data_IF_264203156761
#
_entry.id   IF_264203156761
#
_cell.length_a   1.000
_cell.length_b   1.000
_cell.length_c   1.000
_cell.angle_alpha   90.00
_cell.angle_beta   90.00
_cell.angle_gamma   90.00
#
_symmetry.space_group_name_H-M   'P 1'
#
loop_
_entity.id
_entity.type
_entity.pdbx_description
1 polymer ?
#
# COMPACT_ATOMS: atom_id res chain seq x y z
N UNK A 1 -16.34 6.60 5.76
CA UNK A 1 -17.35 6.27 6.53
C UNK A 1 -18.08 5.00 6.70
N UNK A 2 -18.65 4.58 7.69
CA UNK A 2 -18.69 3.60 8.31
C UNK A 2 -19.93 2.72 7.69
N UNK A 3 -19.78 1.82 7.08
CA UNK A 3 -21.11 0.81 6.86
C UNK A 3 -21.67 0.65 7.22
N UNK A 4 -23.41 0.61 7.11
CA UNK A 4 -23.99 0.71 7.60
C UNK A 4 -25.38 0.11 6.54
N UNK A 5 -26.34 -0.84 6.84
CA UNK A 5 -27.55 -1.32 6.17
C UNK A 5 -26.96 -2.64 5.69
N UNK A 6 -27.60 -3.43 5.05
CA UNK A 6 -27.24 -4.48 3.75
C UNK A 6 -25.49 -4.14 3.24
N UNK A 7 -24.66 -5.32 3.48
CA UNK A 7 -24.07 -5.04 2.93
C UNK A 7 -23.84 -6.98 1.87
N UNK A 8 -23.62 -6.56 1.23
CA UNK A 8 -23.61 -7.96 0.34
C UNK A 8 -21.98 -8.05 0.40
N UNK A 9 -21.65 -9.21 0.66
CA UNK A 9 -20.14 -9.99 0.82
C UNK A 9 -19.92 -11.20 -0.29
N UNK A 10 -19.25 -10.88 -1.06
CA UNK A 10 -19.18 -12.64 -2.54
C UNK A 10 -18.43 -13.20 -1.78
N UNK A 11 -18.52 -14.64 -1.61
CA UNK A 11 -17.56 -15.48 -0.88
C UNK A 11 -16.60 -16.18 -2.20
N UNK A 12 -15.65 -16.25 -1.83
CA UNK A 12 -14.71 -16.85 -2.67
C UNK A 12 -13.94 -18.20 -2.23
N UNK A 13 -14.22 -19.39 -2.87
CA UNK A 13 -13.86 -20.95 -2.43
C UNK A 13 -12.08 -20.67 -1.74
N UNK A 14 -12.35 -21.05 -0.90
CA UNK A 14 -10.82 -21.15 -0.48
C UNK A 14 -10.28 -22.54 -1.40
N UNK A 15 -9.11 -22.42 -1.94
CA UNK A 15 -8.10 -23.44 -2.64
C UNK A 15 -7.04 -23.98 -0.70
N UNK A 16 -7.11 -23.14 -0.78
CA UNK A 16 -5.80 -23.12 0.25
C UNK A 16 -6.55 -22.76 2.04
N UNK A 17 -6.61 -23.41 3.11
CA UNK A 17 -7.19 -23.41 4.05
C UNK A 17 -6.85 -21.72 4.87
N UNK A 18 -5.87 -20.74 4.26
CA UNK A 18 -4.95 -19.93 4.90
C UNK A 18 -5.99 -18.53 4.11
N UNK A 19 -7.32 -18.31 5.08
CA UNK A 19 -7.02 -16.50 4.80
C UNK A 19 -5.89 -15.53 4.74
N UNK A 20 -6.48 -15.10 3.55
CA UNK A 20 -5.00 -14.10 3.54
C UNK A 20 -6.48 -12.66 3.49
N UNK A 21 -6.35 -11.97 5.01
CA UNK A 21 -6.82 -10.81 5.54
C UNK A 21 -6.70 -9.56 4.65
N UNK A 22 -6.17 -9.68 3.68
CA UNK A 22 -5.78 -8.40 2.70
C UNK A 22 -5.64 -8.29 1.43
N UNK A 23 -6.33 -7.13 0.80
CA UNK A 23 -6.64 -7.28 -0.28
C UNK A 23 -7.64 -6.03 -0.68
N UNK A 24 -7.56 -5.77 -2.32
CA UNK A 24 -9.20 -5.11 -2.61
C UNK A 24 -10.43 -5.95 -2.24
N UNK A 25 -11.37 -4.65 -1.56
CA UNK A 25 -13.10 -5.76 -1.26
C UNK A 25 -13.14 -6.44 -2.38
N UNK A 26 -13.71 -7.75 -2.14
CA UNK A 26 -14.14 -8.56 -3.17
C UNK A 26 -15.13 -8.28 -3.71
N UNK A 27 -14.95 -8.45 -5.18
CA UNK A 27 -16.05 -7.58 -6.49
C UNK A 27 -16.82 -9.04 -6.55
N UNK A 28 -18.60 -8.56 -6.99
CA UNK A 28 -19.43 -9.62 -7.46
C UNK A 28 -19.08 -9.51 -8.58
N UNK A 29 -18.68 -10.81 -9.60
CA UNK A 29 -18.30 -11.06 -10.78
C UNK A 29 -19.16 -11.72 -11.35
N UNK A 30 -20.23 -12.49 -10.31
CA UNK A 30 -21.27 -13.41 -11.81
C UNK A 30 -22.55 -13.02 -10.71
N UNK A 31 -23.69 -13.13 -11.09
CA UNK A 31 -24.75 -13.67 -10.61
C UNK A 31 -24.89 -15.27 -9.86
N UNK A 32 -24.35 -15.65 -10.02
CA UNK A 32 -24.29 -17.02 -9.42
C UNK A 32 -23.16 -17.32 -8.17
N UNK A 33 -22.05 -16.11 -8.48
CA UNK A 33 -21.58 -16.39 -7.10
C UNK A 33 -21.87 -16.43 -5.61
N UNK A 34 -21.41 -17.25 -4.81
CA UNK A 34 -22.20 -17.21 -3.68
C UNK A 34 -22.15 -16.18 -2.74
N UNK A 35 -23.23 -15.01 -2.30
CA UNK A 35 -22.97 -14.26 -1.84
C UNK A 35 -23.57 -13.75 -0.35
N UNK A 36 -22.70 -13.74 1.02
CA UNK A 36 -23.26 -13.50 2.01
C UNK A 36 -23.98 -12.31 2.18
N UNK A 37 -25.00 -12.57 2.49
CA UNK A 37 -25.94 -10.76 3.17
C UNK A 37 -25.85 -10.89 4.45
N UNK A 38 -24.91 -9.69 4.73
CA UNK A 38 -25.03 -9.28 6.49
C UNK A 38 -26.13 -7.99 6.66
N UNK A 39 -26.23 -7.69 7.77
CA UNK A 39 -26.83 -6.31 8.21
C UNK A 39 -26.56 -5.86 9.11
N UNK A 40 -25.58 -4.49 9.34
CA UNK A 40 -25.36 -3.50 10.13
C UNK A 40 -25.85 -2.96 10.28
N UNK A 41 -25.38 -2.26 11.72
CA UNK A 41 -26.19 -1.58 12.92
C UNK A 41 -26.51 -0.22 11.90
N UNK A 42 -27.68 0.43 11.79
CA UNK A 42 -28.40 1.43 11.04
C UNK A 42 -28.27 2.83 11.95
N UNK A 43 -27.70 4.02 12.03
CA UNK A 43 -28.12 4.91 12.33
C UNK A 43 -28.93 6.44 11.62
N UNK A 44 -29.35 6.98 12.12
CA UNK A 44 -30.59 8.53 11.74
C UNK A 44 -29.16 9.64 10.93
N UNK A 45 -27.79 8.97 10.93
CA UNK A 45 -26.61 10.04 10.92
C UNK A 45 -25.67 9.45 10.05
N UNK A 46 -25.02 10.00 9.68
CA UNK A 46 -23.48 9.58 8.99
C UNK A 46 -22.53 9.32 9.94
N UNK A 47 -21.59 8.02 10.54
CA UNK A 47 -20.97 7.89 10.91
C UNK A 47 -19.78 8.00 10.64
N UNK A 48 -18.47 8.68 10.71
CA UNK A 48 -17.57 8.86 10.07
C UNK A 48 -16.31 9.01 10.97
N UNK A 49 -15.05 8.04 10.46
CA UNK A 49 -13.86 7.78 11.41
C UNK A 49 -13.15 9.64 11.56
N UNK A 50 -12.71 9.83 13.21
CA UNK A 50 -12.63 11.13 13.16
C UNK A 50 -11.16 11.59 12.55
N UNK A 51 -10.74 12.61 12.35
CA UNK A 51 -9.36 13.03 12.07
C UNK A 51 -8.59 12.69 13.18
N UNK A 52 -7.82 12.76 12.82
CA UNK A 52 -6.61 11.90 14.17
C UNK A 52 -5.42 12.79 14.66
N UNK A 53 -5.37 13.99 15.24
CA UNK A 53 -4.67 15.40 15.54
C UNK A 53 -3.13 14.59 16.19
N UNK A 54 -2.33 14.46 15.39
CA UNK A 54 -1.05 14.50 15.78
C UNK A 54 -0.63 15.61 17.07
N UNK A 55 -0.33 15.17 18.75
CA UNK A 55 0.10 15.96 19.69
C UNK A 55 1.85 15.67 19.20
N UNK A 56 2.30 16.70 18.91
CA UNK A 56 4.07 16.75 19.14
C UNK A 56 4.76 16.60 20.20
N UNK A 57 4.58 15.57 20.78
CA UNK A 57 4.60 15.33 22.60
C UNK A 57 6.12 14.71 22.80
N UNK A 58 6.56 13.79 21.55
CA UNK A 58 7.34 13.17 21.94
C UNK A 58 9.23 13.42 21.82
N UNK A 59 9.98 13.07 22.79
CA UNK A 59 11.12 13.00 22.96
C UNK A 59 11.72 12.24 22.22
N UNK A 60 12.84 12.50 21.09
CA UNK A 60 13.66 11.48 21.00
C UNK A 60 14.91 11.77 22.51
N UNK A 61 14.88 9.93 22.86
CA UNK A 61 15.74 9.88 24.12
C UNK A 61 17.46 9.34 23.53
N UNK A 62 17.87 9.78 24.35
CA UNK A 62 19.63 9.13 24.11
C UNK A 62 19.74 8.36 24.00
N UNK A 63 20.20 7.19 23.21
CA UNK A 63 20.44 5.62 23.36
C UNK A 63 21.36 5.51 24.22
N UNK A 64 22.28 6.30 25.02
CA UNK A 64 23.42 6.09 25.67
C UNK A 64 22.58 5.72 27.11
N UNK A 65 21.63 6.17 27.37
CA UNK A 65 20.53 5.98 28.49
C UNK A 65 20.46 4.57 28.96
N UNK A 66 20.10 3.81 27.88
CA UNK A 66 19.89 2.49 28.04
C UNK A 66 21.03 1.63 28.86
N UNK A 67 20.41 0.73 29.38
CA UNK A 67 21.23 -0.34 30.27
C UNK A 67 21.90 -1.02 28.79
N UNK A 68 23.54 -1.74 28.81
CA UNK A 68 24.09 -2.35 27.69
C UNK A 68 23.36 -3.40 27.59
N UNK A 69 22.59 -4.46 28.38
CA UNK A 69 22.06 -5.46 28.03
C UNK A 69 20.85 -5.75 27.55
N UNK A 70 19.73 -4.63 27.35
CA UNK A 70 18.44 -3.52 26.47
C UNK A 70 19.21 -3.39 25.36
N UNK A 71 20.21 -2.58 25.47
CA UNK A 71 20.91 -1.92 24.08
C UNK A 71 21.10 -2.91 23.14
N UNK A 72 22.27 -4.39 23.85
CA UNK A 72 22.40 -5.02 22.43
C UNK A 72 21.65 -5.92 21.92
N UNK A 73 20.50 -6.44 22.79
CA UNK A 73 19.35 -7.43 22.73
C UNK A 73 18.30 -6.66 21.43
N UNK A 74 18.05 -5.01 21.96
CA UNK A 74 17.21 -4.33 20.79
C UNK A 74 18.22 -4.22 19.42
N UNK A 75 19.61 -4.25 19.52
CA UNK A 75 20.37 -4.01 18.36
C UNK A 75 20.28 -5.26 17.52
N UNK A 76 20.25 -6.59 18.14
CA UNK A 76 20.54 -7.81 17.55
C UNK A 76 18.74 -8.56 17.31
N UNK A 77 17.60 -7.38 17.46
CA UNK A 77 16.29 -7.82 17.08
C UNK A 77 16.50 -6.76 15.82
N UNK A 78 16.79 -5.52 15.44
CA UNK A 78 17.29 -4.38 14.23
C UNK A 78 17.40 -5.21 13.05
N UNK A 79 18.89 -5.94 14.04
CA UNK A 79 19.56 -6.83 12.58
C UNK A 79 18.94 -8.07 12.27
N UNK A 80 18.27 -8.97 12.70
CA UNK A 80 17.83 -9.75 12.60
C UNK A 80 16.51 -9.30 11.38
N UNK A 81 15.73 -7.92 11.82
CA UNK A 81 14.80 -7.54 10.95
C UNK A 81 13.53 -8.69 10.78
N UNK A 82 13.27 -9.15 11.65
CA UNK A 82 12.35 -9.98 11.17
C UNK A 82 10.80 -9.57 12.05
N UNK A 83 10.07 -8.85 11.20
CA UNK A 83 8.79 -8.26 11.73
C UNK A 83 7.70 -9.64 11.68
N UNK A 84 7.65 -10.49 11.52
CA UNK A 84 6.73 -11.65 11.39
C UNK A 84 6.68 -12.24 12.50
N UNK A 85 7.88 -12.60 13.19
CA UNK A 85 8.14 -13.71 14.46
C UNK A 85 8.60 -13.20 15.10
N UNK A 86 8.31 -11.60 15.78
CA UNK A 86 8.53 -10.85 17.10
C UNK A 86 7.42 -12.05 17.94
N UNK A 87 8.22 -12.32 19.16
CA UNK A 87 7.75 -12.62 19.98
C UNK A 87 6.49 -11.29 20.86
N UNK A 88 5.73 -12.04 21.85
CA UNK A 88 5.13 -10.84 22.63
C UNK A 88 6.09 -9.83 23.49
N UNK A 89 6.72 -10.38 24.26
CA UNK A 89 8.01 -9.28 25.29
C UNK A 89 8.68 -8.95 24.39
N UNK A 90 9.42 -9.04 22.87
CA UNK A 90 9.89 -8.42 22.18
C UNK A 90 8.87 -7.38 21.56
N UNK A 91 7.91 -7.80 21.50
CA UNK A 91 6.70 -6.60 21.02
C UNK A 91 7.10 -5.46 22.04
N UNK A 92 6.64 -5.60 23.29
CA UNK A 92 6.50 -5.14 24.23
C UNK A 92 7.36 -3.93 24.18
N UNK A 93 9.03 -4.81 24.71
CA UNK A 93 9.81 -4.03 24.53
C UNK A 93 10.59 -3.00 23.52
N UNK A 94 10.25 -3.08 22.33
CA UNK A 94 10.42 -2.58 20.97
C UNK A 94 9.16 -1.14 21.10
N UNK A 95 7.84 -1.20 21.22
CA UNK A 95 7.00 -0.52 21.97
C UNK A 95 7.70 0.18 22.68
N UNK A 96 7.90 -0.48 23.91
CA UNK A 96 8.40 0.56 25.44
C UNK A 96 9.93 1.33 24.95
N UNK A 97 10.39 1.15 24.57
CA UNK A 97 12.21 1.43 24.22
C UNK A 97 11.81 2.29 22.55
N UNK A 98 11.15 2.17 22.03
CA UNK A 98 10.74 3.01 20.50
C UNK A 98 11.63 4.63 20.56
N UNK A 99 11.31 5.78 21.73
CA UNK A 99 12.13 6.75 21.76
C UNK A 99 13.14 6.84 21.55
N UNK A 100 14.20 5.92 21.83
CA UNK A 100 15.52 5.50 22.16
C UNK A 100 15.89 5.05 20.11
N UNK A 101 14.96 4.50 19.52
CA UNK A 101 15.18 3.99 18.16
C UNK A 101 14.49 4.80 17.14
N UNK A 102 14.15 5.84 17.42
CA UNK A 102 13.55 6.84 16.27
C UNK A 102 14.98 7.51 15.00
N UNK A 103 16.10 6.88 15.66
CA UNK A 103 17.29 7.91 15.26
C UNK A 103 17.76 6.60 13.75
N UNK A 104 17.18 5.20 14.20
CA UNK A 104 17.45 4.13 13.36
C UNK A 104 16.31 4.10 12.14
N UNK A 105 16.25 3.88 11.41
CA UNK A 105 15.38 3.67 10.08
C UNK A 105 14.72 2.41 10.04
N UNK A 106 16.00 1.53 10.79
CA UNK A 106 16.04 0.18 10.05
C UNK A 106 14.69 -0.78 11.22
N UNK A 107 14.80 -0.12 12.55
CA UNK A 107 13.83 -0.09 13.75
C UNK A 107 12.42 0.43 13.28
N UNK A 108 12.02 0.91 12.05
CA UNK A 108 10.71 1.39 12.23
C UNK A 108 9.78 0.19 11.58
N UNK A 109 9.80 -0.82 11.15
CA UNK A 109 9.05 -1.70 10.48
C UNK A 109 8.89 -2.34 11.49
N UNK A 110 9.77 -3.03 12.52
CA UNK A 110 9.43 -3.45 13.82
C UNK A 110 9.01 -2.84 14.82
N UNK A 111 9.18 -1.99 15.31
CA UNK A 111 8.15 -0.68 16.15
C UNK A 111 6.71 -0.49 15.49
N UNK A 112 6.57 -0.52 14.34
CA UNK A 112 5.19 -0.89 13.65
C UNK A 112 4.26 -2.03 13.81
N UNK A 113 5.39 -3.30 13.71
CA UNK A 113 4.42 -4.57 14.16
C UNK A 113 4.59 -4.57 15.32
N UNK A 114 5.14 -3.95 16.77
CA UNK A 114 4.64 -4.32 17.70
C UNK A 114 3.56 -3.42 17.96
N UNK A 115 2.83 -2.37 17.53
CA UNK A 115 1.57 -1.91 18.03
C UNK A 115 0.57 -2.65 17.95
N UNK A 116 0.56 -2.84 19.63
CA UNK A 116 -0.36 -3.80 20.16
C UNK A 116 -2.10 -3.11 19.35
N UNK A 117 -2.41 -2.52 19.84
CA UNK A 117 -3.68 -0.76 19.51
C UNK A 117 -4.01 -0.33 18.29
N UNK A 118 -4.36 -0.26 17.59
CA UNK A 118 -4.87 0.69 16.39
C UNK A 118 -5.96 1.27 16.65
N UNK A 119 -6.66 1.10 17.74
CA UNK A 119 -7.63 1.98 18.22
C UNK A 119 -7.48 3.32 18.23
N UNK A 120 -8.38 4.70 18.19
CA UNK A 120 -8.56 5.98 17.79
C UNK A 120 -7.68 6.58 18.97
N UNK A 121 -7.38 6.21 20.50
CA UNK A 121 -6.84 6.60 21.51
C UNK A 121 -5.21 6.81 21.10
N UNK A 122 -5.12 5.56 20.44
CA UNK A 122 -3.78 5.36 20.57
C UNK A 122 -3.02 5.65 19.29
N UNK A 123 -3.25 6.35 18.16
CA UNK A 123 -3.60 6.89 16.43
C UNK A 123 -2.48 7.68 16.41
N UNK A 124 -2.51 8.35 17.49
CA UNK A 124 -1.80 10.02 17.64
C UNK A 124 -0.63 9.62 17.98
N UNK A 125 0.00 8.59 18.74
CA UNK A 125 0.73 8.43 19.40
C UNK A 125 1.86 7.97 18.15
N UNK A 126 1.02 6.75 17.16
CA UNK A 126 1.39 5.87 16.06
C UNK A 126 1.85 6.70 15.43
N UNK A 127 0.70 8.17 14.94
CA UNK A 127 1.52 8.89 13.48
C UNK A 127 2.40 9.45 13.56
N UNK A 128 2.91 9.84 15.47
CA UNK A 128 3.65 11.03 15.59
C UNK A 128 4.64 10.20 15.45
N UNK A 129 5.13 8.56 16.01
CA UNK A 129 6.59 8.46 15.60
C UNK A 129 6.88 8.20 14.03
N UNK A 130 5.72 8.18 13.56
CA UNK A 130 6.03 7.70 11.64
C UNK A 130 6.26 9.55 11.29
N UNK A 131 5.76 10.59 11.69
CA UNK A 131 6.53 11.92 11.12
C UNK A 131 7.88 12.44 11.49
N UNK A 132 8.01 11.82 12.96
CA UNK A 132 9.18 12.39 13.67
C UNK A 132 10.77 11.13 13.75
N UNK A 133 10.46 9.93 12.76
CA UNK A 133 11.40 9.02 12.56
C UNK A 133 12.17 9.41 11.55
N UNK A 134 13.50 8.74 11.67
CA UNK A 134 14.67 9.48 10.66
C UNK A 134 14.30 8.77 9.10
N UNK A 135 14.07 9.53 8.20
CA UNK A 135 13.68 8.87 6.91
C UNK A 135 14.31 7.76 6.57
N UNK A 136 13.30 7.16 6.56
CA UNK A 136 14.19 5.51 5.37
C UNK A 136 14.04 5.88 4.28
N UNK A 137 15.58 4.68 3.57
CA UNK A 137 15.88 4.86 2.18
C UNK A 137 14.45 4.36 1.67
N UNK A 138 14.72 4.64 0.08
CA UNK A 138 13.33 4.01 -0.79
C UNK A 138 13.22 2.43 -0.88
N UNK A 139 14.11 1.85 -1.06
CA UNK A 139 13.95 0.10 -0.56
C UNK A 139 13.62 -0.32 1.02
N UNK A 140 14.02 0.72 1.65
CA UNK A 140 13.25 0.03 3.35
C UNK A 140 12.07 0.47 3.14
N UNK A 141 11.54 1.97 2.73
CA UNK A 141 9.93 2.27 2.76
C UNK A 141 9.28 1.31 2.06
N UNK A 142 10.01 0.43 1.12
CA UNK A 142 9.38 -0.22 -0.20
C UNK A 142 8.38 -1.44 0.89
N UNK A 143 9.37 -1.84 1.94
CA UNK A 143 8.70 -2.79 3.08
C UNK A 143 7.27 -2.59 3.46
N UNK A 144 6.94 -1.20 3.97
CA UNK A 144 5.74 -0.44 4.62
C UNK A 144 4.51 -0.34 3.59
N UNK A 145 4.66 -1.03 2.55
CA UNK A 145 3.61 -1.09 1.39
C UNK A 145 3.59 -2.73 1.56
N UNK A 146 3.74 -3.36 2.40
CA UNK A 146 2.95 -4.90 2.45
C UNK A 146 2.39 -5.41 3.34
N UNK A 147 1.60 -6.20 3.44
CA UNK A 147 0.44 -6.45 3.73
C UNK A 147 0.16 -6.62 5.40
N UNK A 148 1.30 -7.07 5.68
CA UNK A 148 0.88 -6.25 7.35
C UNK A 148 1.39 -5.13 7.77
N UNK A 149 1.18 -3.92 7.03
CA UNK A 149 1.18 -2.72 7.05
C UNK A 149 -0.15 -1.90 6.45
N UNK A 150 -1.57 -2.16 6.87
CA UNK A 150 -2.24 -1.85 6.24
C UNK A 150 -3.30 -0.57 6.28
N UNK A 151 -2.21 0.35 7.36
CA UNK A 151 -2.49 1.56 7.55
C UNK A 151 -2.47 2.64 6.65
N UNK A 152 -3.42 3.74 6.13
CA UNK A 152 -3.22 4.83 5.07
C UNK A 152 -1.93 5.57 5.49
N UNK A 153 -1.72 6.28 6.49
CA UNK A 153 -0.90 7.10 7.23
C UNK A 153 0.66 6.19 7.07
N UNK A 154 0.66 5.38 7.63
CA UNK A 154 2.32 4.62 7.14
C UNK A 154 2.58 4.38 6.14
N UNK A 155 1.43 3.78 4.87
CA UNK A 155 1.92 3.75 3.29
C UNK A 155 1.78 4.91 3.09
N UNK A 156 0.74 5.85 3.11
CA UNK A 156 1.10 7.19 2.72
C UNK A 156 2.52 7.54 2.94
N UNK A 157 3.20 7.77 4.25
CA UNK A 157 4.85 7.94 4.63
C UNK A 157 6.09 7.47 4.00
N UNK A 158 5.50 6.05 3.52
CA UNK A 158 6.25 4.96 2.74
C UNK A 158 6.46 5.82 1.36
N UNK A 159 5.67 5.70 0.62
CA UNK A 159 5.22 7.02 -0.34
C UNK A 159 5.61 7.72 -0.85
N UNK A 160 5.94 8.81 0.50
CA UNK A 160 6.56 10.03 0.09
C UNK A 160 8.54 9.44 0.46
N UNK A 161 8.57 8.77 0.99
CA UNK A 161 10.18 8.25 0.98
C UNK A 161 10.67 7.59 -0.07
N UNK A 162 9.77 7.02 -0.59
CA UNK A 162 10.51 6.06 -1.79
C UNK A 162 10.08 7.14 -3.16
N UNK A 163 9.37 8.29 -3.09
CA UNK A 163 9.29 9.38 -4.08
C UNK A 163 10.17 10.64 -4.03
N UNK A 164 11.54 10.50 -2.99
CA UNK A 164 12.45 11.36 -2.96
C UNK A 164 13.42 10.03 -3.64
N UNK A 165 13.42 9.00 -4.08
CA UNK A 165 14.61 8.31 -4.74
C UNK A 165 14.83 9.36 -6.35
N UNK A 166 15.70 8.27 -7.05
CA UNK A 166 16.41 8.48 -8.38
C UNK A 166 14.81 8.46 -8.97
N UNK A 167 15.04 9.28 -10.40
CA UNK A 167 13.93 8.68 -11.76
C UNK A 167 14.24 7.08 -11.79
N UNK A 168 15.46 6.51 -12.08
CA UNK A 168 16.25 5.60 -11.98
C UNK A 168 15.96 4.29 -11.48
N UNK A 169 15.58 4.31 -9.89
CA UNK A 169 14.85 4.11 -8.79
C UNK A 169 13.48 3.92 -8.96
N UNK A 170 12.67 5.03 -9.15
CA UNK A 170 11.37 4.79 -8.78
C UNK A 170 10.76 4.12 -10.56
N UNK A 171 12.03 3.99 -11.45
CA UNK A 171 10.96 3.57 -12.95
C UNK A 171 11.65 1.52 -12.48
N UNK A 172 12.58 1.81 -12.07
CA UNK A 172 13.26 0.08 -11.78
C UNK A 172 11.97 -0.86 -11.15
N UNK A 173 11.80 0.22 -9.70
CA UNK A 173 10.37 -0.24 -8.70
C UNK A 173 9.15 -0.35 -9.12
N UNK A 174 9.15 0.52 -10.44
CA UNK A 174 7.09 -0.05 -10.85
C UNK A 174 6.73 -1.35 -10.68
N UNK A 175 7.38 -2.49 -11.02
CA UNK A 175 6.73 -3.57 -11.01
C UNK A 175 6.12 -4.09 -9.80
N UNK A 176 7.16 -3.89 -9.00
CA UNK A 176 7.03 -4.19 -7.49
C UNK A 176 6.31 -2.87 -6.58
N UNK A 177 6.04 -1.47 -7.17
CA UNK A 177 4.74 -0.57 -6.71
C UNK A 177 3.76 -0.92 -7.18
N UNK A 178 3.27 -1.11 -8.69
CA UNK A 178 1.77 -1.47 -9.55
C UNK A 178 1.54 -3.02 -8.16
N UNK A 179 2.42 -4.02 -7.66
CA UNK A 179 2.71 -5.23 -6.98
C UNK A 179 1.22 -5.01 -5.86
N UNK A 180 1.94 -4.01 -4.82
CA UNK A 180 1.64 -3.04 -4.01
C UNK A 180 -0.01 -2.55 -4.08
N UNK A 181 -0.22 -2.20 -5.25
CA UNK A 181 -1.79 -2.01 -5.53
C UNK A 181 -2.63 -3.09 -4.68
N UNK A 182 -2.18 -4.17 -4.85
CA UNK A 182 -3.03 -5.42 -4.29
C UNK A 182 -3.57 -5.06 -2.57
N UNK A 183 -2.71 -4.61 -1.96
CA UNK A 183 -2.48 -3.95 -0.71
C UNK A 183 -3.68 -3.18 -0.24
N UNK A 184 -3.42 -2.23 -1.33
CA UNK A 184 -4.47 -0.96 -0.49
C UNK A 184 -5.82 -1.02 -0.32
N UNK A 185 -6.16 -0.30 0.35
CA UNK A 185 -7.74 -0.45 1.02
C UNK A 185 -8.93 0.24 0.16
N UNK A 186 -8.10 0.94 -0.48
CA UNK A 186 -8.97 1.97 -1.58
C UNK A 186 -8.71 2.10 -2.68
N UNK A 187 -9.54 2.77 -3.45
CA UNK A 187 -8.82 2.73 -4.87
C UNK A 187 -8.25 4.33 -5.16
N UNK A 188 -8.66 5.39 -4.24
CA UNK A 188 -7.88 6.57 -4.20
C UNK A 188 -6.98 6.26 -3.16
N UNK A 189 -6.13 5.42 -2.81
CA UNK A 189 -4.86 5.60 -2.44
C UNK A 189 -3.47 5.77 -2.48
N UNK A 190 -2.92 6.50 -1.82
CA UNK A 190 -1.72 7.70 -1.59
C UNK A 190 -0.38 6.57 -3.35
N UNK A 191 -0.36 5.34 -2.89
CA UNK A 191 0.30 4.52 -4.13
C UNK A 191 -0.35 5.02 -5.48
N UNK A 192 -1.83 4.97 -5.71
CA UNK A 192 -2.67 5.13 -6.99
C UNK A 192 -1.96 6.34 -7.43
N UNK A 193 -2.24 7.39 -6.71
CA UNK A 193 -2.29 8.69 -7.03
C UNK A 193 -0.63 8.99 -7.44
N UNK A 194 0.23 8.17 -6.85
CA UNK A 194 2.25 8.57 -6.81
C UNK A 194 2.04 8.18 -8.30
N UNK A 195 1.88 6.93 -8.78
CA UNK A 195 1.54 6.34 -10.05
C UNK A 195 1.34 7.15 -11.00
N UNK A 196 0.01 7.93 -10.64
CA UNK A 196 -0.82 8.55 -11.55
C UNK A 196 0.43 9.73 -12.01
N UNK A 197 1.23 10.54 -10.62
CA UNK A 197 1.98 11.49 -10.88
C UNK A 197 2.83 11.43 -11.44
N UNK A 198 3.62 9.89 -11.28
CA UNK A 198 4.67 9.59 -11.88
C UNK A 198 4.41 9.52 -13.78
N UNK A 199 3.40 9.22 -13.81
CA UNK A 199 3.07 9.15 -15.52
C UNK A 199 2.91 10.42 -15.85
N UNK A 200 2.14 11.42 -15.37
CA UNK A 200 2.06 12.94 -16.01
C UNK A 200 3.71 13.56 -16.29
N UNK A 201 4.33 13.32 -15.08
CA UNK A 201 6.18 13.71 -14.91
C UNK A 201 6.74 13.28 -16.22
N UNK A 202 6.66 11.96 -16.81
CA UNK A 202 7.77 11.23 -18.03
C UNK A 202 6.76 10.47 -18.55
N UNK A 203 6.41 10.51 -20.06
CA UNK A 203 5.85 9.27 -20.88
C UNK A 203 6.63 7.94 -20.57
N UNK A 204 7.67 7.92 -19.77
CA UNK A 204 8.67 6.69 -20.04
C UNK A 204 7.43 6.19 -18.69
N UNK A 205 7.66 6.56 -17.60
CA UNK A 205 6.94 6.22 -16.93
C UNK A 205 5.32 6.00 -16.93
N UNK A 206 4.49 6.47 -17.66
CA UNK A 206 3.38 6.26 -18.40
C UNK A 206 3.06 4.91 -19.29
N UNK A 207 4.47 4.60 -20.38
CA UNK A 207 4.30 3.68 -20.73
C UNK A 207 4.38 2.71 -20.44
N UNK A 208 5.62 2.60 -19.12
CA UNK A 208 5.93 1.34 -18.17
C UNK A 208 4.48 0.89 -17.48
N UNK A 209 3.81 1.82 -16.50
CA UNK A 209 2.73 1.72 -15.98
C UNK A 209 2.04 1.58 -16.47
N UNK A 210 0.91 1.52 -17.76
CA UNK A 210 0.46 1.34 -18.44
C UNK A 210 0.73 -0.12 -18.51
N UNK A 211 1.95 -0.97 -19.09
CA UNK A 211 2.26 -2.30 -19.56
C UNK A 211 2.30 -2.96 -18.15
N UNK A 212 2.43 -2.56 -16.90
CA UNK A 212 2.96 -2.98 -15.92
C UNK A 212 1.20 -3.49 -15.28
N UNK A 213 0.45 -2.16 -15.37
CA UNK A 213 -1.10 -2.63 -15.13
C UNK A 213 -1.80 -3.73 -15.86
N UNK A 214 -1.40 -3.67 -17.28
CA UNK A 214 -1.92 -4.43 -18.43
C UNK A 214 -1.81 -6.16 -18.48
N UNK A 215 -0.60 -5.87 -17.81
CA UNK A 215 -0.01 -7.59 -17.19
C UNK A 215 -1.33 -8.13 -16.13
N UNK A 216 -1.67 -6.84 -15.29
CA UNK A 216 -2.26 -8.23 -14.42
C UNK A 216 -3.39 -7.70 -14.30
N UNK A 217 -4.39 -7.28 -15.59
CA UNK A 217 -5.39 -7.02 -15.97
C UNK A 217 -5.61 -8.59 -16.57
N UNK A 218 -4.48 -9.01 -17.35
CA UNK A 218 -4.65 -9.99 -18.41
C UNK A 218 -4.54 -11.49 -17.76
N UNK A 219 -3.76 -11.24 -16.90
CA UNK A 219 -3.47 -12.41 -16.09
C UNK A 219 -3.37 -13.26 -14.71
N UNK A 220 -3.95 -11.94 -14.14
CA UNK A 220 -4.15 -11.90 -12.30
C UNK A 220 -5.16 -12.70 -12.12
N UNK A 221 -5.35 -14.03 -11.89
CA UNK A 221 -6.17 -14.85 -10.90
C UNK A 221 -7.35 -13.96 -9.70
N UNK A 222 -6.82 -13.01 -9.20
CA UNK A 222 -7.55 -12.11 -8.37
C UNK A 222 -8.31 -11.22 -9.07
N UNK A 223 -9.44 -11.03 -9.62
CA UNK A 223 -10.42 -10.51 -10.24
C UNK A 223 -10.68 -9.00 -9.21
N UNK A 224 -10.60 -8.72 -8.10
CA UNK A 224 -11.14 -7.71 -7.78
C UNK A 224 -9.52 -6.52 -7.62
N UNK A 225 -8.25 -6.85 -7.78
CA UNK A 225 -6.83 -6.45 -7.79
C UNK A 225 -7.02 -6.31 -9.49
N UNK A 226 -6.77 -7.42 -10.50
CA UNK A 226 -7.39 -6.79 -11.80
C UNK A 226 -8.23 -5.43 -12.33
N UNK A 227 -9.36 -5.40 -11.30
CA UNK A 227 -10.15 -4.46 -11.68
C UNK A 227 -9.82 -3.39 -11.22
N UNK A 228 -9.34 -3.18 -9.63
CA UNK A 228 -8.28 -2.07 -9.54
C UNK A 228 -7.59 -1.70 -11.08
N UNK A 229 -6.65 -2.78 -11.25
CA UNK A 229 -5.63 -2.04 -12.05
C UNK A 229 -5.97 -1.49 -13.47
N UNK A 230 -7.38 -1.93 -13.71
CA UNK A 230 -8.18 -1.54 -15.10
C UNK A 230 -8.52 -0.02 -14.62
N UNK A 231 -9.28 -0.01 -13.41
CA UNK A 231 -9.74 1.60 -13.25
C UNK A 231 -8.54 2.26 -13.24
N UNK A 232 -7.26 2.33 -12.57
CA UNK A 232 -6.49 2.97 -12.54
C UNK A 232 -5.53 3.18 -13.94
N UNK A 233 -5.71 2.01 -14.74
CA UNK A 233 -5.33 2.35 -16.29
C UNK A 233 -6.36 3.38 -17.14
N UNK A 234 -7.69 3.19 -16.95
CA UNK A 234 -8.60 4.10 -17.18
C UNK A 234 -8.33 5.16 -17.27
N UNK A 235 -8.19 5.77 -15.57
CA UNK A 235 -7.21 6.81 -15.03
C UNK A 235 -6.30 7.51 -15.84
N UNK A 236 -5.50 7.20 -16.11
CA UNK A 236 -4.46 7.30 -16.36
C UNK A 236 -4.85 7.81 -17.76
N UNK A 237 -5.07 7.25 -18.74
CA UNK A 237 -5.89 7.30 -20.24
C UNK A 237 -6.92 9.03 -20.17
N UNK A 238 -7.36 9.05 -19.45
CA UNK A 238 -8.28 9.59 -19.70
C UNK A 238 -7.82 11.16 -19.02
N UNK A 239 -7.10 11.02 -18.18
CA UNK A 239 -6.16 12.49 -17.74
C UNK A 239 -4.92 13.30 -18.84
N UNK A 240 -4.77 11.77 -19.79
CA UNK A 240 -3.76 12.05 -20.44
C UNK A 240 -4.40 12.78 -22.29
N UNK A 241 -5.61 12.56 -22.44
CA UNK A 241 -6.34 12.90 -23.38
C UNK A 241 -7.03 14.31 -22.66
N UNK A 242 -7.64 14.92 -21.69
CA UNK A 242 -7.34 16.16 -21.43
C UNK A 242 -6.36 17.08 -21.73
N UNK A 243 -5.34 16.10 -21.80
CA UNK A 243 -3.85 16.99 -21.92
C UNK A 243 -3.43 17.32 -23.93
N UNK A 244 -4.76 16.98 -24.28
CA UNK A 244 -4.52 16.78 -25.92
C UNK A 244 -4.47 17.63 -26.88
N UNK A 245 -4.53 19.01 -26.26
CA UNK A 245 -4.03 20.13 -26.86
C UNK A 245 -1.75 20.39 -26.92
N UNK A 246 -1.56 19.07 -26.48
CA UNK A 246 0.43 19.41 -27.14
C UNK A 246 0.82 17.32 -27.30
N UNK A 247 0.39 15.92 -27.06
CA UNK A 247 1.18 15.18 -27.44
C UNK A 247 0.79 14.32 -28.25
N UNK A 248 -0.29 13.83 -28.57
CA UNK A 248 -0.43 12.69 -28.95
C UNK A 248 -0.52 11.55 -28.32
N UNK A 249 -0.27 11.07 -27.22
CA UNK A 249 -0.06 10.20 -26.76
C UNK A 249 -1.00 8.62 -26.13
N UNK A 250 -2.31 9.20 -26.13
CA UNK A 250 -3.16 8.65 -25.48
C UNK A 250 -3.18 7.69 -27.08
N UNK A 251 -3.62 8.73 -28.13
CA UNK A 251 -3.01 7.83 -30.25
C UNK A 251 -2.22 6.61 -29.87
N UNK A 252 -0.94 7.16 -29.16
CA UNK A 252 -0.10 6.19 -29.23
C UNK A 252 -0.08 5.07 -28.72
N UNK A 253 -0.32 5.00 -27.10
CA UNK A 253 -0.89 3.96 -26.31
C UNK A 253 -1.96 3.41 -26.80
N UNK A 254 -2.83 3.45 -27.32
CA UNK A 254 -4.20 2.88 -28.07
C UNK A 254 -3.76 2.04 -29.39
N UNK A 255 -2.80 3.35 -30.06
CA UNK A 255 -2.98 2.39 -31.48
C UNK A 255 -1.78 1.16 -31.19
N UNK A 256 -0.57 1.05 -29.95
CA UNK A 256 -0.02 0.25 -29.64
C UNK A 256 -0.58 -0.98 -28.82
N UNK A 257 -1.64 -0.30 -28.19
CA UNK A 257 -2.46 -1.76 -27.57
C UNK A 257 -3.10 -2.41 -28.39
N UNK A 258 -3.57 -2.02 -29.87
CA UNK A 258 -4.64 -2.35 -30.79
C UNK A 258 -3.00 -3.39 -31.64
N UNK A 259 -1.82 -2.68 -31.85
CA UNK A 259 -0.75 -3.56 -32.53
C UNK A 259 -0.26 -4.57 -32.05
N UNK A 260 -0.22 -4.87 -30.02
CA UNK A 260 0.38 -5.28 -29.33
C UNK A 260 -0.83 -6.76 -29.54
N UNK A 261 -2.02 -6.56 -29.11
CA UNK A 261 -3.11 -7.04 -29.12
C UNK A 261 -2.92 -8.03 -30.48
N UNK A 262 -2.87 -7.14 -31.45
CA UNK A 262 -2.61 -7.93 -32.93
C UNK A 262 -1.33 -9.13 -32.82
N UNK A 263 -0.46 -8.10 -32.82
CA UNK A 263 0.77 -9.40 -32.94
C UNK A 263 0.70 -10.71 -31.77
N UNK A 264 0.21 -10.38 -30.64
CA UNK A 264 -0.32 -11.67 -29.69
C UNK A 264 -1.31 -12.97 -30.24
N UNK A 265 -2.11 -11.85 -30.49
CA UNK A 265 -2.99 -13.27 -31.26
C UNK A 265 -2.62 -13.53 -32.48
N UNK A 266 -1.50 -13.36 -33.27
CA UNK A 266 -0.41 -14.28 -34.05
C UNK A 266 0.17 -14.81 -33.55
N UNK A 267 0.91 -14.72 -32.68
CA UNK A 267 1.66 -15.78 -31.71
C UNK A 267 0.56 -16.84 -31.28
N UNK A 268 -0.46 -16.80 -30.85
CA UNK A 268 -1.20 -17.99 -30.33
C UNK A 268 -2.21 -18.93 -31.28
N UNK A 269 -2.26 -18.37 -32.49
CA UNK A 269 -2.57 -19.22 -33.37
C UNK A 269 -1.16 -20.18 -34.67
N UNK A 270 -0.35 -19.95 -34.22
CA UNK A 270 0.89 -20.72 -34.95
C UNK A 270 1.35 -21.81 -33.90
#
# INVERSE_FOLDING_TARGET
MLLQGQVFIPLTVLKDPVLKPWGPYPLIANEKDPILIITLPTYEYQVVFPDVVVEYQSVRQDPSSLDCETHEYLMSLIEAGDTQNLKPDEQEMLWQKRSYLMHLPEALPLVLSSVTDWGFYFLANVYQIIEDWAPLSPVQAMQLLLPQYPDMRVRQKAIEWILCASSDFLFNALPQLVEALRFEIFESSSLAVALLSLSYKDRRFAFEIYWQLQQRIDHCVDFAYAQRCSLLQKELLERHEEDHLRSGFSKFLLHLSFYVSSCLAVQLYE
#
